data_IF_730413294324
#
_entry.id   IF_730413294324
#
_cell.length_a   1.000
_cell.length_b   1.000
_cell.length_c   1.000
_cell.angle_alpha   90.00
_cell.angle_beta   90.00
_cell.angle_gamma   90.00
#
_symmetry.space_group_name_H-M   'P 1'
#
loop_
_entity.id
_entity.type
_entity.pdbx_description
1 polymer ?
#
# COMPACT_ATOMS: atom_id res chain seq x y z
N UNK A 1 -5.57 -1.81 13.20
CA UNK A 1 -5.81 -1.97 11.55
C UNK A 1 -4.97 -1.25 10.63
N UNK A 2 -4.53 -2.48 9.93
CA UNK A 2 -2.76 -2.10 8.40
C UNK A 2 -3.31 -0.75 7.78
N UNK A 3 -4.69 -0.72 7.11
CA UNK A 3 -5.24 0.37 5.89
C UNK A 3 -5.08 2.11 7.38
N UNK A 4 -5.38 1.67 8.03
CA UNK A 4 -5.58 2.87 9.11
C UNK A 4 -4.04 3.59 9.39
N UNK A 5 -2.85 2.53 9.32
CA UNK A 5 -1.55 2.81 9.12
C UNK A 5 -1.05 3.14 8.02
N UNK A 6 -1.37 2.58 7.58
CA UNK A 6 -0.24 3.18 5.67
C UNK A 6 -1.49 3.81 5.35
N UNK A 7 -2.64 4.31 5.49
CA UNK A 7 -3.27 5.65 5.05
C UNK A 7 -2.25 6.82 5.63
N UNK A 8 -1.98 7.05 7.50
CA UNK A 8 -1.45 7.35 8.20
C UNK A 8 -0.07 8.16 6.91
N UNK A 9 0.76 6.57 7.33
CA UNK A 9 1.75 7.28 5.92
C UNK A 9 1.66 7.29 4.30
N UNK A 10 0.74 7.35 3.87
CA UNK A 10 0.42 8.22 2.77
C UNK A 10 0.35 9.66 2.87
N UNK A 11 -0.35 9.70 4.03
CA UNK A 11 -0.45 11.62 4.11
C UNK A 11 1.30 12.25 4.95
N UNK A 12 1.70 11.43 5.55
CA UNK A 12 2.72 12.18 6.40
C UNK A 12 4.27 12.09 4.64
N UNK A 13 4.00 11.13 3.93
CA UNK A 13 4.45 11.02 2.60
C UNK A 13 4.10 11.88 1.68
N UNK A 14 3.27 12.51 1.59
CA UNK A 14 2.71 14.18 0.92
C UNK A 14 2.96 15.31 1.35
N UNK A 15 3.08 14.98 2.64
CA UNK A 15 3.21 16.48 3.76
C UNK A 15 4.68 16.58 3.70
N UNK A 16 5.68 15.77 4.11
CA UNK A 16 6.78 15.99 3.92
C UNK A 16 7.39 15.63 2.63
N UNK A 17 8.20 16.48 2.04
CA UNK A 17 8.99 16.39 0.71
C UNK A 17 9.77 15.20 0.98
N UNK A 18 10.62 15.56 1.88
CA UNK A 18 11.83 14.27 2.06
C UNK A 18 11.65 13.10 2.31
N UNK A 19 10.72 12.44 2.56
CA UNK A 19 9.83 11.51 3.28
C UNK A 19 9.45 10.97 1.12
N UNK A 20 8.24 11.97 0.84
CA UNK A 20 8.54 11.69 -0.93
C UNK A 20 9.23 11.49 -1.84
N UNK A 21 10.15 11.73 -1.42
CA UNK A 21 11.48 11.76 -2.36
C UNK A 21 12.15 10.01 -2.28
N UNK A 22 12.23 9.77 -0.83
CA UNK A 22 12.92 8.37 -0.77
C UNK A 22 11.67 7.29 -1.13
N UNK A 23 10.04 7.92 -0.65
CA UNK A 23 9.08 7.16 -1.09
C UNK A 23 9.36 6.69 -2.56
N UNK A 24 9.68 8.13 -3.46
CA UNK A 24 9.43 7.65 -5.00
C UNK A 24 10.78 6.92 -5.20
N UNK A 25 11.77 6.87 -4.77
CA UNK A 25 13.40 5.92 -4.93
C UNK A 25 12.86 4.64 -4.90
N UNK A 26 12.67 4.64 -3.78
CA UNK A 26 11.94 2.85 -3.36
C UNK A 26 10.31 2.10 -3.95
N UNK A 27 9.60 3.15 -4.45
CA UNK A 27 8.46 2.89 -5.14
C UNK A 27 8.93 2.36 -6.32
N UNK A 28 10.03 2.96 -6.97
CA UNK A 28 10.57 2.50 -8.57
C UNK A 28 11.32 1.40 -8.47
N UNK A 29 11.91 0.73 -7.70
CA UNK A 29 12.54 -0.44 -6.96
C UNK A 29 11.50 -1.80 -6.15
N UNK A 30 10.83 -1.34 -5.95
CA UNK A 30 9.91 -2.46 -4.85
C UNK A 30 8.37 -2.67 -5.03
N UNK A 31 8.15 -1.80 -6.05
CA UNK A 31 6.48 -1.82 -6.89
C UNK A 31 6.54 -2.06 -8.40
N UNK A 32 6.70 -2.94 -8.41
CA UNK A 32 7.29 -3.94 -9.61
C UNK A 32 5.98 -3.88 -10.51
N UNK A 33 4.62 -3.58 -9.93
CA UNK A 33 3.77 -3.41 -10.98
C UNK A 33 3.55 -2.13 -11.06
N UNK A 34 3.39 -1.35 -12.41
CA UNK A 34 3.10 0.57 -12.53
C UNK A 34 1.45 0.48 -12.02
N UNK A 35 0.56 -0.50 -12.16
CA UNK A 35 -0.87 -0.35 -11.71
C UNK A 35 -1.26 0.16 -10.30
N UNK A 36 -0.53 -0.85 -9.30
CA UNK A 36 -0.12 -0.59 -7.85
C UNK A 36 0.23 1.12 -7.32
N UNK A 37 0.95 1.35 -8.32
CA UNK A 37 2.13 2.64 -8.32
C UNK A 37 0.76 3.65 -8.55
N UNK A 38 -0.08 3.56 -9.76
CA UNK A 38 -1.21 4.88 -9.92
C UNK A 38 -2.26 4.53 -9.08
N UNK A 39 -2.69 3.15 -8.30
CA UNK A 39 -4.02 3.17 -7.84
C UNK A 39 -3.62 3.89 -6.21
N UNK A 40 -2.48 3.29 -5.40
CA UNK A 40 -2.11 3.49 -3.61
C UNK A 40 -1.45 5.41 -4.00
N UNK A 41 -0.67 5.72 -4.77
CA UNK A 41 -0.05 6.64 -4.66
C UNK A 41 -0.45 7.93 -5.31
N UNK A 42 -1.69 8.00 -6.34
CA UNK A 42 -2.15 8.82 -6.50
C UNK A 42 -2.09 10.15 -5.53
N UNK A 43 -1.93 11.40 -5.84
CA UNK A 43 -2.20 12.57 -4.99
C UNK A 43 -3.87 12.82 -4.89
N UNK A 44 -4.30 13.10 -3.51
CA UNK A 44 -5.50 13.55 -3.40
C UNK A 44 -6.43 12.38 -3.35
N UNK A 45 -6.28 10.73 -2.71
CA UNK A 45 -7.12 9.57 -2.78
C UNK A 45 -7.86 10.27 -0.96
N UNK A 46 -8.96 10.09 -1.03
CA UNK A 46 -9.40 9.44 -0.27
C UNK A 46 -9.41 8.11 0.90
N UNK A 47 -9.49 8.77 2.09
CA UNK A 47 -9.22 6.71 2.94
C UNK A 47 -9.64 6.30 2.63
N UNK A 48 -11.35 6.06 2.06
CA UNK A 48 -11.67 5.37 1.48
C UNK A 48 -11.30 4.74 -0.24
N UNK A 49 -11.06 4.92 -0.61
CA UNK A 49 -10.25 5.36 -2.28
C UNK A 49 -9.21 4.33 -1.82
N UNK A 50 -8.35 4.83 -0.88
CA UNK A 50 -7.04 4.26 -0.88
C UNK A 50 -7.27 2.88 -0.01
N UNK A 51 -7.93 2.65 1.01
CA UNK A 51 -8.06 1.71 1.80
C UNK A 51 -9.01 0.47 0.88
N UNK A 52 -9.48 0.84 -0.27
CA UNK A 52 -10.68 -0.17 -1.22
C UNK A 52 -9.18 -0.77 -2.31
N UNK A 53 -8.37 0.55 -2.84
CA UNK A 53 -7.31 -0.02 -3.57
C UNK A 53 -6.26 -0.81 -2.82
N UNK A 54 -5.76 -0.55 -1.62
CA UNK A 54 -5.05 -1.27 -0.71
C UNK A 54 -5.58 -2.61 -0.52
N UNK A 55 -6.67 -3.31 -0.63
CA UNK A 55 -7.19 -4.34 -0.80
C UNK A 55 -7.13 -4.83 -1.17
N UNK A 56 -7.25 -4.27 -2.97
CA UNK A 56 -7.46 -5.12 -3.95
C UNK A 56 -5.67 -5.84 -4.29
N UNK A 57 -5.21 -4.86 -3.90
CA UNK A 57 -3.72 -5.42 -3.72
C UNK A 57 -2.89 -6.22 -2.83
N UNK A 58 -3.40 -6.30 -1.75
CA UNK A 58 -3.38 -6.97 -0.86
C UNK A 58 -3.95 -8.25 -0.57
N UNK A 59 -5.34 -8.45 -1.29
CA UNK A 59 -5.89 -9.60 -1.37
C UNK A 59 -5.20 -11.01 -2.38
N UNK A 60 -4.67 -10.38 -3.20
CA UNK A 60 -3.98 -11.57 -3.95
C UNK A 60 -2.79 -12.22 -3.40
N UNK A 61 -2.34 -10.99 -2.69
CA UNK A 61 -0.66 -11.97 -2.16
C UNK A 61 -1.21 -12.63 -0.47
N UNK A 62 -2.58 -12.23 0.09
CA UNK A 62 -3.15 -13.07 0.94
C UNK A 62 -3.50 -14.09 0.94
N UNK A 63 -4.00 -14.31 -0.49
CA UNK A 63 -4.69 -15.51 -0.93
C UNK A 63 -3.63 -16.80 -1.09
N UNK A 64 -2.32 -15.55 -1.49
CA UNK A 64 -1.29 -16.39 -2.23
C UNK A 64 -0.87 -17.50 -1.27
N UNK A 65 -0.38 -16.32 -0.02
CA UNK A 65 0.25 -16.91 1.36
C UNK A 65 -0.85 -18.17 1.79
N UNK A 66 -1.96 -17.77 1.92
CA UNK A 66 -3.06 -18.87 2.16
C UNK A 66 -2.99 -20.11 1.78
N UNK A 67 -2.66 -20.21 -0.05
CA UNK A 67 -2.69 -21.31 -0.73
C UNK A 67 -1.21 -21.79 -0.69
N UNK A 68 -0.44 -21.35 -0.39
CA UNK A 68 1.21 -21.59 0.23
C UNK A 68 1.21 -22.39 1.65
N UNK A 69 -0.02 -22.49 2.42
CA UNK A 69 0.09 -23.38 3.82
C UNK A 69 -0.32 -22.23 5.31
N UNK A 70 0.45 -20.81 4.83
CA UNK A 70 0.31 -19.64 5.88
C UNK A 70 -1.00 -19.42 6.25
N UNK A 71 -1.46 -20.31 7.53
CA UNK A 71 -2.96 -19.90 7.92
C UNK A 71 -3.21 -19.17 8.78
N UNK A 72 -2.07 -18.45 9.03
CA UNK A 72 -1.88 -17.22 10.39
C UNK A 72 -1.73 -16.17 10.21
N UNK A 73 -1.95 -15.71 8.73
CA UNK A 73 -1.77 -14.06 8.87
C UNK A 73 -2.25 -13.38 9.34
N UNK A 74 -2.21 -12.98 10.68
CA UNK A 74 -3.16 -12.51 11.63
C UNK A 74 -3.05 -11.11 11.12
N UNK A 75 -3.88 -9.83 10.95
CA UNK A 75 -3.65 -8.89 10.83
C UNK A 75 -3.98 -8.58 12.17
N UNK A 76 -3.32 -8.45 12.86
CA UNK A 76 -3.38 -7.45 14.55
C UNK A 76 -3.44 -6.32 14.27
#
# INVERSE_FOLDING_TARGET
MLSEIEYCSYQKMWKYEKVHKEFEKLQKEHVNNMEVRMRLYRKGLDRQEFTSSLEEVILPVYQAAQRMGFRNWVLE
#
